data_IF_559024732032
#
_entry.id   IF_559024732032
#
_cell.length_a   1.000
_cell.length_b   1.000
_cell.length_c   1.000
_cell.angle_alpha   90.00
_cell.angle_beta   90.00
_cell.angle_gamma   90.00
#
_symmetry.space_group_name_H-M   'P 1'
#
loop_
_entity.id
_entity.type
_entity.pdbx_description
1 polymer ?
#
# COMPACT_ATOMS: atom_id res chain seq x y z
N UNK A 1 -27.05 -16.97 -8.08
CA UNK A 1 -25.77 -17.85 -8.45
C UNK A 1 -24.76 -16.95 -9.41
N UNK A 2 -23.90 -17.57 -8.97
CA UNK A 2 -22.59 -16.70 -9.74
C UNK A 2 -22.40 -16.78 -11.02
N UNK A 3 -22.18 -16.16 -12.11
CA UNK A 3 -22.00 -16.75 -13.45
C UNK A 3 -20.99 -17.19 -13.51
N UNK A 4 -20.60 -17.99 -13.92
CA UNK A 4 -19.15 -18.71 -14.17
C UNK A 4 -18.77 -17.16 -15.28
N UNK A 5 -16.54 -17.18 -14.79
CA UNK A 5 -16.58 -16.15 -15.58
C UNK A 5 -16.64 -15.01 -15.36
N UNK A 6 -17.44 -14.29 -14.75
CA UNK A 6 -17.76 -12.75 -14.67
C UNK A 6 -16.63 -12.37 -14.49
N UNK A 7 -16.15 -11.05 -14.80
CA UNK A 7 -15.40 -10.56 -13.99
C UNK A 7 -16.22 -8.71 -13.78
N UNK A 8 -15.20 -7.95 -13.19
CA UNK A 8 -15.54 -6.76 -12.40
C UNK A 8 -14.40 -5.79 -12.63
N UNK A 9 -14.69 -4.37 -12.47
CA UNK A 9 -13.48 -3.43 -12.21
C UNK A 9 -13.93 -3.09 -10.58
N UNK A 10 -14.89 -3.46 -10.22
CA UNK A 10 -15.20 -2.83 -8.19
C UNK A 10 -14.04 -3.00 -7.83
N UNK A 11 -14.11 -1.87 -6.93
CA UNK A 11 -12.71 -1.58 -6.51
C UNK A 11 -13.18 -2.28 -5.20
N UNK A 12 -12.59 -2.91 -4.01
CA UNK A 12 -12.65 -3.88 -2.99
C UNK A 12 -11.59 -4.05 -1.69
N UNK A 13 -11.72 -4.37 -0.94
CA UNK A 13 -10.64 -4.44 0.17
C UNK A 13 -10.52 -5.59 0.96
N UNK A 14 -9.60 -5.86 1.66
CA UNK A 14 -9.19 -6.95 2.29
C UNK A 14 -10.37 -7.20 3.66
N UNK A 15 -10.61 -6.31 4.07
CA UNK A 15 -11.86 -5.57 5.23
C UNK A 15 -13.16 -6.20 5.12
N UNK A 16 -13.80 -6.13 3.60
CA UNK A 16 -14.91 -6.29 3.20
C UNK A 16 -14.86 -7.87 2.96
N UNK A 17 -13.44 -8.82 2.71
CA UNK A 17 -14.20 -9.95 3.19
C UNK A 17 -14.88 -10.71 3.88
N UNK A 18 -14.71 -10.33 5.00
CA UNK A 18 -15.29 -10.84 6.39
C UNK A 18 -17.23 -10.69 6.11
N UNK A 19 -17.43 -9.46 6.26
CA UNK A 19 -18.89 -8.94 6.09
C UNK A 19 -18.91 -10.02 4.87
N UNK A 20 -18.77 -9.81 3.92
CA UNK A 20 -19.07 -10.28 2.48
C UNK A 20 -19.62 -12.09 2.94
N UNK A 21 -18.45 -13.01 3.30
CA UNK A 21 -18.38 -14.35 4.33
C UNK A 21 -19.99 -14.50 4.98
N UNK A 22 -19.95 -13.17 5.79
CA UNK A 22 -20.68 -13.53 6.99
C UNK A 22 -22.43 -13.35 5.88
N UNK A 23 -22.42 -12.22 5.08
CA UNK A 23 -23.55 -12.04 4.10
C UNK A 23 -23.76 -13.62 2.96
N UNK A 24 -22.83 -14.23 2.85
CA UNK A 24 -22.83 -15.43 1.93
C UNK A 24 -23.85 -16.80 2.76
N UNK A 25 -23.02 -16.89 4.39
CA UNK A 25 -23.36 -17.58 4.89
C UNK A 25 -24.84 -17.14 5.82
N UNK A 26 -25.63 -16.18 5.13
CA UNK A 26 -26.84 -15.87 5.99
C UNK A 26 -26.45 -15.51 7.68
N UNK A 27 -25.58 -14.86 7.40
CA UNK A 27 -25.16 -14.64 9.04
C UNK A 27 -25.17 -12.86 9.46
N UNK A 28 -25.44 -12.77 10.71
CA UNK A 28 -25.32 -11.14 10.32
C UNK A 28 -24.15 -10.46 10.84
N UNK A 29 -24.24 -9.76 9.76
CA UNK A 29 -23.20 -8.47 9.36
C UNK A 29 -22.65 -7.63 11.01
N UNK A 30 -21.94 -7.18 11.44
CA UNK A 30 -21.60 -6.94 13.04
C UNK A 30 -21.26 -5.48 12.18
N UNK A 31 -21.78 -4.19 13.03
CA UNK A 31 -22.19 -3.23 12.74
C UNK A 31 -20.20 -2.26 12.93
N UNK A 32 -19.76 -2.70 13.77
CA UNK A 32 -18.35 -2.88 14.11
C UNK A 32 -17.26 -2.88 13.23
N UNK A 33 -17.52 -3.29 12.12
CA UNK A 33 -16.52 -3.91 11.18
C UNK A 33 -16.18 -2.80 10.16
N UNK A 34 -15.15 -2.60 9.71
CA UNK A 34 -14.23 -1.69 8.88
C UNK A 34 -14.82 -2.04 7.52
N UNK A 35 -14.62 -2.90 7.38
CA UNK A 35 -15.70 -3.35 5.51
C UNK A 35 -16.83 -3.27 5.61
N UNK A 36 -17.34 -3.46 4.24
CA UNK A 36 -18.86 -3.71 3.90
C UNK A 36 -19.15 -4.65 3.02
N UNK A 37 -19.92 -6.28 2.61
CA UNK A 37 -19.89 -6.80 1.82
C UNK A 37 -19.75 -6.13 0.55
N UNK A 38 -19.58 -6.93 -0.31
CA UNK A 38 -19.51 -6.65 -1.98
C UNK A 38 -20.50 -7.73 -2.20
N UNK A 39 -21.14 -8.74 -1.81
CA UNK A 39 -22.22 -9.41 -2.44
C UNK A 39 -23.08 -9.65 -3.50
N UNK A 40 -23.18 -7.98 -3.46
CA UNK A 40 -24.41 -7.86 -4.68
C UNK A 40 -23.57 -7.47 -5.80
N UNK A 41 -22.13 -7.49 -5.63
CA UNK A 41 -21.17 -6.78 -6.73
C UNK A 41 -21.33 -8.73 -7.25
N UNK A 42 -21.09 -9.74 -6.48
CA UNK A 42 -20.50 -11.09 -6.68
C UNK A 42 -21.82 -11.47 -7.44
N UNK A 43 -22.95 -10.79 -6.82
CA UNK A 43 -24.04 -11.46 -8.01
C UNK A 43 -24.42 -10.91 -9.07
N UNK A 44 -23.45 -9.68 -9.54
CA UNK A 44 -23.82 -8.82 -10.71
C UNK A 44 -24.66 -7.98 -10.74
N UNK A 45 -25.36 -7.93 -9.42
CA UNK A 45 -26.50 -6.53 -9.12
C UNK A 45 -25.93 -5.37 -8.91
N UNK A 46 -25.00 -5.16 -8.66
CA UNK A 46 -23.96 -3.77 -8.83
C UNK A 46 -22.69 -3.93 -9.45
N UNK A 47 -21.94 -3.14 -10.00
CA UNK A 47 -20.93 -2.96 -11.04
C UNK A 47 -19.81 -1.84 -10.27
N UNK A 48 -19.96 -1.28 -8.78
CA UNK A 48 -19.34 -0.66 -8.27
C UNK A 48 -19.54 -1.02 -6.42
N UNK A 49 -18.60 -0.63 -6.05
CA UNK A 49 -18.36 -1.06 -4.15
C UNK A 49 -17.85 0.01 -3.41
N UNK A 50 -16.60 0.66 -4.15
CA UNK A 50 -16.11 1.29 -3.18
C UNK A 50 -15.64 2.72 -4.09
N UNK A 51 -15.67 3.98 -3.80
CA UNK A 51 -15.12 5.04 -4.79
C UNK A 51 -13.42 5.21 -4.24
N UNK A 52 -13.21 4.56 -2.90
CA UNK A 52 -11.76 4.45 -2.96
C UNK A 52 -10.60 3.40 -2.39
N UNK A 53 -9.65 3.09 -2.33
CA UNK A 53 -9.51 1.64 -1.52
C UNK A 53 -8.08 2.71 -1.17
N UNK A 54 -7.74 1.94 0.02
CA UNK A 54 -6.80 2.80 1.13
C UNK A 54 -5.57 1.29 1.00
N UNK A 55 -4.05 1.72 1.20
CA UNK A 55 -3.36 0.85 1.45
C UNK A 55 -2.27 1.54 2.12
N UNK A 56 -2.07 0.35 3.32
CA UNK A 56 -0.51 0.67 4.73
C UNK A 56 0.92 -0.21 4.25
N UNK A 57 1.51 0.51 4.52
CA UNK A 57 2.75 -0.73 4.38
C UNK A 57 3.36 -0.05 5.59
N UNK A 58 3.99 -1.26 6.34
CA UNK A 58 4.75 -0.43 7.58
C UNK A 58 6.24 -1.37 6.91
N UNK A 59 7.07 -1.21 7.55
CA UNK A 59 8.50 -1.84 7.11
C UNK A 59 8.90 -2.27 8.96
N UNK A 60 8.19 -1.42 9.78
CA UNK A 60 8.66 -2.30 11.26
C UNK A 60 8.35 -3.35 12.02
N UNK A 61 9.56 -4.28 11.98
CA UNK A 61 9.62 -5.66 12.29
C UNK A 61 9.43 -6.56 11.31
N UNK A 62 9.21 -6.01 10.04
CA UNK A 62 9.36 -7.05 8.99
C UNK A 62 11.13 -7.29 8.88
N UNK A 63 11.30 -8.41 8.26
CA UNK A 63 12.61 -9.14 7.93
C UNK A 63 13.19 -8.18 6.66
N UNK A 64 14.19 -7.52 7.20
CA UNK A 64 15.22 -7.11 6.01
C UNK A 64 14.72 -5.41 5.30
N UNK A 65 13.46 -5.25 5.81
CA UNK A 65 13.04 -4.04 5.99
C UNK A 65 13.62 -3.07 5.93
N UNK A 66 13.64 -1.67 5.77
CA UNK A 66 13.90 -0.41 6.37
C UNK A 66 13.34 0.02 7.25
N UNK A 67 14.21 0.44 8.11
CA UNK A 67 13.79 0.81 9.85
C UNK A 67 12.70 1.98 9.17
N UNK A 68 11.12 1.84 10.01
CA UNK A 68 10.39 3.19 9.80
C UNK A 68 10.02 3.51 8.63
N UNK A 69 10.20 2.40 7.30
CA UNK A 69 9.60 3.11 5.98
C UNK A 69 8.02 2.82 6.30
N UNK A 70 7.29 3.67 6.59
CA UNK A 70 5.96 3.99 6.33
C UNK A 70 5.53 4.01 5.00
N UNK A 71 4.44 3.86 3.96
CA UNK A 71 3.79 3.84 3.24
C UNK A 71 2.30 3.96 3.41
N UNK A 72 1.54 5.00 2.88
CA UNK A 72 0.12 5.33 3.10
C UNK A 72 -0.31 5.48 1.14
N UNK A 73 -1.83 4.75 0.95
CA UNK A 73 -1.59 4.88 -0.27
C UNK A 73 -3.38 5.32 -0.52
N UNK A 74 -3.74 5.37 -1.64
CA UNK A 74 -5.10 5.82 -1.51
C UNK A 74 -5.04 5.64 -3.72
N UNK A 75 -6.13 4.91 -3.82
CA UNK A 75 -6.67 4.68 -4.98
C UNK A 75 -8.41 4.67 -5.35
N UNK A 76 -8.12 5.56 -6.42
CA UNK A 76 -9.75 5.53 -7.79
C UNK A 76 -9.62 4.79 -8.51
N UNK A 77 -10.66 4.81 -9.57
CA UNK A 77 -11.09 4.23 -10.86
C UNK A 77 -9.97 4.41 -11.50
N UNK A 78 -9.57 5.95 -11.68
CA UNK A 78 -8.60 6.61 -12.70
C UNK A 78 -7.59 6.69 -11.91
N UNK A 79 -6.84 7.30 -10.72
CA UNK A 79 -5.71 7.35 -10.04
C UNK A 79 -5.33 6.73 -8.76
N UNK A 80 -4.10 6.66 -8.44
CA UNK A 80 -3.33 6.24 -7.48
C UNK A 80 -2.38 7.66 -6.68
N UNK A 81 -2.52 7.61 -5.43
CA UNK A 81 -1.68 8.36 -4.63
C UNK A 81 -0.76 7.90 -3.79
N UNK A 82 0.28 8.02 -3.87
CA UNK A 82 1.23 7.32 -2.42
C UNK A 82 1.62 8.68 -1.64
N UNK A 83 2.02 8.32 -0.27
CA UNK A 83 2.39 9.29 0.85
C UNK A 83 3.69 8.18 1.12
N UNK A 84 4.84 8.56 1.09
CA UNK A 84 5.98 7.82 1.44
C UNK A 84 6.95 8.80 3.07
N UNK A 85 6.47 8.41 3.83
CA UNK A 85 6.91 9.03 5.28
C UNK A 85 8.68 9.47 5.53
N UNK A 86 9.30 8.54 4.91
CA UNK A 86 10.98 8.60 5.04
C UNK A 86 11.60 8.88 3.41
N UNK A 87 11.42 9.27 2.61
CA UNK A 87 12.19 9.80 1.31
C UNK A 87 13.14 9.50 0.87
N UNK A 88 13.68 10.15 2.26
CA UNK A 88 15.47 9.94 2.52
C UNK A 88 15.98 9.15 2.74
N UNK A 89 15.53 7.66 2.96
CA UNK A 89 16.06 6.78 3.41
C UNK A 89 16.07 5.37 2.70
N UNK A 90 16.65 4.88 1.86
CA UNK A 90 16.44 3.63 0.87
C UNK A 90 15.51 2.67 1.43
N UNK A 91 14.88 2.29 -0.04
CA UNK A 91 13.50 1.36 0.49
C UNK A 91 14.28 -0.22 0.59
N UNK A 92 13.61 -0.64 1.62
CA UNK A 92 14.94 -1.98 1.37
C UNK A 92 13.54 -3.13 1.88
N UNK A 93 13.32 -4.14 1.41
CA UNK A 93 12.27 -5.43 1.60
C UNK A 93 12.89 -6.74 1.37
N UNK A 94 12.02 -7.64 1.55
CA UNK A 94 12.50 -9.28 1.15
C UNK A 94 12.57 -9.07 -0.01
N UNK A 95 12.30 -8.77 -1.18
CA UNK A 95 12.28 -8.55 -2.51
C UNK A 95 13.68 -8.03 -2.72
N UNK A 96 14.24 -6.80 -2.56
CA UNK A 96 15.49 -5.94 -2.39
C UNK A 96 16.86 -7.53 -2.25
N UNK A 97 16.57 -8.51 -1.23
CA UNK A 97 17.12 -9.45 -1.17
C UNK A 97 17.58 -10.57 -1.83
N UNK A 98 16.57 -10.54 -3.12
CA UNK A 98 15.79 -11.61 -3.72
C UNK A 98 16.83 -12.22 -4.90
N UNK A 99 16.95 -13.22 -5.23
CA UNK A 99 17.92 -13.72 -6.83
C UNK A 99 17.27 -12.72 -7.60
N UNK A 100 16.48 -12.13 -7.85
CA UNK A 100 15.52 -11.84 -8.89
C UNK A 100 16.35 -10.21 -9.01
N UNK A 101 16.29 -9.65 -7.76
CA UNK A 101 16.78 -8.16 -7.58
C UNK A 101 18.00 -8.33 -7.68
N UNK A 102 19.24 -9.41 -7.06
CA UNK A 102 20.19 -9.59 -7.44
C UNK A 102 20.64 -9.34 -8.77
N UNK A 103 19.97 -10.11 -9.50
CA UNK A 103 20.30 -10.28 -11.19
C UNK A 103 20.01 -9.21 -11.82
N UNK A 104 19.35 -8.02 -11.62
CA UNK A 104 19.17 -7.11 -12.08
C UNK A 104 19.87 -6.00 -11.26
N UNK A 105 21.00 -6.12 -10.34
CA UNK A 105 22.00 -5.55 -9.91
C UNK A 105 22.93 -5.65 -10.51
N UNK A 106 23.49 -7.21 -11.23
CA UNK A 106 24.59 -7.13 -11.95
C UNK A 106 24.34 -6.52 -13.14
N UNK A 107 23.30 -6.94 -13.47
CA UNK A 107 22.48 -6.19 -15.07
C UNK A 107 23.05 -4.59 -15.41
N UNK A 108 22.69 -3.63 -13.97
CA UNK A 108 23.19 -2.77 -13.74
C UNK A 108 24.58 -2.38 -13.61
N UNK A 109 25.15 -3.33 -12.97
CA UNK A 109 26.75 -3.11 -12.91
C UNK A 109 27.44 -3.45 -14.32
N UNK A 110 27.27 -4.05 -14.62
CA UNK A 110 27.22 -4.31 -16.34
C UNK A 110 27.07 -3.34 -17.80
N UNK A 111 25.91 -2.38 -17.56
CA UNK A 111 26.17 -0.51 -17.86
C UNK A 111 24.62 -0.57 -18.61
N UNK A 112 23.33 -1.89 -17.81
CA UNK A 112 22.41 -1.60 -18.61
C UNK A 112 21.79 -0.47 -17.80
N UNK A 113 21.48 0.43 -18.47
CA UNK A 113 21.18 1.62 -17.73
C UNK A 113 18.95 1.29 -17.28
N UNK A 114 18.37 0.43 -18.42
CA UNK A 114 16.94 0.06 -17.81
C UNK A 114 17.30 -0.73 -16.20
N UNK A 115 17.90 -1.66 -16.23
CA UNK A 115 17.89 -2.07 -15.11
C UNK A 115 18.17 -1.44 -14.08
N UNK A 116 19.53 -0.30 -13.88
CA UNK A 116 20.14 0.83 -12.87
C UNK A 116 18.88 1.60 -12.19
N UNK A 117 17.95 1.85 -14.11
CA UNK A 117 16.91 3.12 -13.49
C UNK A 117 15.50 2.46 -12.71
N UNK A 118 15.18 0.76 -12.87
CA UNK A 118 14.23 0.18 -12.16
C UNK A 118 14.76 -0.01 -11.06
N UNK A 119 15.98 -0.41 -10.44
CA UNK A 119 16.48 -0.73 -9.12
C UNK A 119 16.43 0.79 -8.63
N UNK A 120 17.13 1.66 -8.94
CA UNK A 120 16.94 3.31 -8.18
C UNK A 120 15.87 3.54 -7.81
N UNK A 121 14.85 3.28 -8.76
CA UNK A 121 13.65 3.51 -8.75
C UNK A 121 12.52 3.16 -7.07
N UNK A 122 13.38 1.79 -7.43
CA UNK A 122 12.96 0.94 -6.35
C UNK A 122 12.90 0.94 -5.00
N UNK A 123 14.36 1.50 -5.05
CA UNK A 123 15.00 1.63 -3.57
C UNK A 123 14.76 3.27 -3.09
N UNK A 124 14.49 4.11 -4.21
CA UNK A 124 14.54 5.57 -3.93
C UNK A 124 13.62 5.98 -3.94
N UNK A 125 12.07 6.06 -3.47
CA UNK A 125 10.94 6.62 -3.33
C UNK A 125 10.88 8.26 -2.93
N UNK A 126 9.96 8.67 -3.83
CA UNK A 126 9.90 10.00 -3.83
C UNK A 126 8.34 9.89 -2.77
N UNK A 127 9.11 11.38 -1.62
CA UNK A 127 7.62 11.47 -0.74
C UNK A 127 6.00 11.55 -1.21
N UNK A 128 6.13 11.83 -2.42
CA UNK A 128 4.73 11.58 -3.08
C UNK A 128 4.72 10.97 -4.53
N UNK A 129 3.83 10.05 -4.79
CA UNK A 129 3.77 9.51 -5.75
C UNK A 129 2.35 9.85 -6.39
N UNK A 130 2.10 10.56 -7.94
CA UNK A 130 0.69 10.21 -8.32
C UNK A 130 0.58 9.50 -9.39
N UNK A 131 -0.20 8.35 -10.23
CA UNK A 131 -0.09 7.98 -10.91
C UNK A 131 -1.62 8.22 -11.77
N UNK A 132 -1.71 8.05 -13.08
CA UNK A 132 -3.09 8.02 -13.93
C UNK A 132 -3.49 6.24 -14.35
N UNK A 133 -3.56 5.70 -13.87
CA UNK A 133 -3.42 3.97 -13.90
C UNK A 133 -4.54 3.69 -14.72
N UNK A 134 -4.73 4.52 -15.37
CA UNK A 134 -5.51 4.02 -16.74
C UNK A 134 -4.82 3.77 -18.37
N UNK A 135 -3.70 4.88 -17.98
CA UNK A 135 -2.92 5.04 -19.19
C UNK A 135 -1.52 4.90 -18.92
N UNK A 136 -1.55 4.98 -17.59
CA UNK A 136 -0.06 4.11 -17.04
C UNK A 136 -0.46 2.49 -16.06
N UNK A 137 -0.92 1.77 -16.43
CA UNK A 137 -1.08 0.75 -15.34
C UNK A 137 0.26 -0.01 -14.57
N UNK A 138 1.63 0.31 -15.29
CA UNK A 138 2.64 -0.29 -14.83
C UNK A 138 3.18 0.61 -13.39
N UNK A 139 2.50 2.29 -13.40
CA UNK A 139 2.79 2.70 -12.32
C UNK A 139 4.48 3.80 -13.03
N UNK A 140 4.68 3.89 -13.91
CA UNK A 140 6.25 4.00 -14.18
C UNK A 140 5.91 5.64 -14.43
N UNK A 141 5.16 6.39 -14.82
CA UNK A 141 5.27 7.85 -14.74
C UNK A 141 4.87 8.58 -13.73
N UNK A 142 5.60 8.75 -12.57
CA UNK A 142 5.35 9.99 -11.62
C UNK A 142 4.72 11.09 -11.77
N UNK A 143 3.06 11.64 -11.93
CA UNK A 143 2.73 12.71 -12.48
C UNK A 143 2.34 14.10 -10.91
N UNK A 144 3.00 13.34 -9.55
CA UNK A 144 3.17 14.72 -8.58
C UNK A 144 3.50 15.77 -8.51
N UNK A 145 4.16 16.26 -9.37
CA UNK A 145 4.71 17.15 -9.89
C UNK A 145 3.80 17.84 -10.96
N UNK A 146 3.59 17.30 -11.63
CA UNK A 146 2.87 17.64 -12.96
C UNK A 146 1.91 18.69 -12.63
N UNK A 147 1.56 19.69 -13.29
CA UNK A 147 0.54 20.84 -12.84
C UNK A 147 -0.85 20.13 -13.38
N UNK A 148 -0.97 19.93 -14.27
CA UNK A 148 -2.45 19.45 -14.88
C UNK A 148 -2.97 18.41 -14.21
N UNK A 149 -1.90 17.55 -13.48
CA UNK A 149 -3.07 16.88 -11.86
C UNK A 149 -3.16 16.97 -10.87
N UNK A 150 -2.79 18.56 -10.72
CA UNK A 150 -2.75 19.47 -9.45
C UNK A 150 -3.56 19.04 -8.43
N UNK A 151 -5.24 19.09 -9.67
CA UNK A 151 -6.77 18.87 -8.56
C UNK A 151 -6.43 17.66 -8.22
N UNK A 152 -6.22 16.79 -8.62
CA UNK A 152 -6.78 15.45 -9.16
C UNK A 152 -5.62 14.78 -8.05
N UNK A 153 -4.29 15.19 -7.70
CA UNK A 153 -3.56 14.55 -6.65
C UNK A 153 -4.16 15.15 -5.40
N UNK A 154 -4.91 16.83 -5.30
CA UNK A 154 -4.91 17.47 -3.69
C UNK A 154 -6.44 16.39 -3.46
N UNK A 155 -6.97 16.04 -4.31
CA UNK A 155 -8.22 15.60 -4.13
C UNK A 155 -7.62 13.86 -3.24
N UNK A 156 -7.61 13.70 -3.95
CA UNK A 156 -6.77 12.06 -3.40
C UNK A 156 -5.89 12.17 -1.86
N UNK A 157 -4.93 13.11 -2.03
CA UNK A 157 -4.55 13.69 -0.60
C UNK A 157 -5.30 13.92 0.41
N UNK A 158 -6.23 14.21 -0.19
CA UNK A 158 -7.44 14.88 1.29
C UNK A 158 -8.03 13.95 1.72
N UNK A 159 -8.53 12.81 0.26
CA UNK A 159 -9.08 11.52 1.14
C UNK A 159 -7.95 10.71 1.74
N UNK A 160 -7.20 10.05 1.29
CA UNK A 160 -6.11 9.68 2.14
C UNK A 160 -5.84 10.25 3.54
N UNK A 161 -5.51 11.70 3.91
CA UNK A 161 -5.94 12.22 5.24
C UNK A 161 -6.89 12.19 5.51
N UNK A 162 -7.84 12.26 5.10
CA UNK A 162 -9.21 12.06 6.04
C UNK A 162 -9.50 10.62 6.30
N UNK A 163 -9.05 9.62 5.68
CA UNK A 163 -9.15 8.00 5.93
C UNK A 163 -7.94 7.85 7.28
N UNK A 164 -6.73 8.08 7.30
CA UNK A 164 -5.74 8.31 7.83
C UNK A 164 -5.86 8.69 9.60
N UNK A 165 -6.58 9.93 9.49
CA UNK A 165 -7.41 10.55 11.01
C UNK A 165 -8.51 9.52 11.32
N UNK A 166 -9.42 9.31 10.72
CA UNK A 166 -10.73 8.31 11.26
C UNK A 166 -9.92 7.00 11.38
N UNK A 167 -8.65 5.99 10.96
CA UNK A 167 -7.94 4.96 11.67
C UNK A 167 -7.21 5.49 13.07
N UNK A 168 -7.03 6.62 13.19
CA UNK A 168 -6.20 7.21 14.22
C UNK A 168 -4.79 6.86 13.55
N UNK A 169 -4.46 6.98 12.45
CA UNK A 169 -2.84 7.15 12.15
C UNK A 169 -2.64 8.62 11.67
N UNK A 170 -1.08 8.48 12.58
CA UNK A 170 -0.36 9.58 12.51
C UNK A 170 0.71 9.77 11.94
N UNK A 171 0.53 8.70 10.99
CA UNK A 171 1.92 8.82 10.40
C UNK A 171 3.16 7.92 10.48
N UNK A 172 4.25 8.90 10.45
CA UNK A 172 5.13 8.78 11.02
C UNK A 172 5.33 8.30 12.24
N UNK A 173 4.49 8.92 13.26
CA UNK A 173 4.65 8.44 14.73
C UNK A 173 3.67 7.46 14.74
N UNK A 174 3.05 6.91 13.59
CA UNK A 174 2.31 5.87 14.47
C UNK A 174 3.74 4.32 14.07
N UNK A 175 4.39 4.50 12.84
CA UNK A 175 5.35 3.76 12.04
C UNK A 175 6.25 3.69 13.54
N UNK A 176 7.11 4.57 14.11
CA UNK A 176 7.62 4.58 15.46
C UNK A 176 7.04 3.99 16.39
N UNK A 177 5.94 4.29 16.67
CA UNK A 177 5.14 3.78 18.05
C UNK A 177 4.50 2.47 17.47
N UNK A 178 4.62 1.64 16.48
CA UNK A 178 4.30 0.41 15.82
C UNK A 178 4.73 -0.69 16.92
N UNK A 179 5.84 -0.57 17.59
CA UNK A 179 6.62 -1.73 18.51
C UNK A 179 5.66 -1.91 19.94
N UNK A 180 5.23 -0.56 20.30
CA UNK A 180 4.02 -0.80 21.79
C UNK A 180 3.06 -1.45 21.20
N UNK A 181 2.28 -1.49 20.43
CA UNK A 181 1.07 -1.80 19.49
C UNK A 181 0.91 -3.40 19.01
N UNK A 182 2.18 -3.97 18.70
CA UNK A 182 2.72 -5.45 18.95
C UNK A 182 2.14 -6.27 20.01
N UNK A 183 1.00 -7.34 19.72
CA UNK A 183 0.99 -8.42 21.12
C UNK A 183 1.80 -8.95 21.51
N UNK A 184 3.16 -9.26 20.58
CA UNK A 184 3.76 -10.15 20.85
C UNK A 184 4.63 -9.34 21.91
N UNK A 185 4.87 -10.00 23.18
CA UNK A 185 5.94 -9.59 24.08
C UNK A 185 7.31 -9.96 23.42
N UNK A 186 7.99 -9.27 23.05
CA UNK A 186 9.38 -9.34 22.75
C UNK A 186 10.12 -9.89 23.50
N UNK A 187 10.64 -11.04 22.98
CA UNK A 187 12.11 -11.55 23.96
C UNK A 187 13.09 -10.12 23.58
N UNK A 188 13.81 -10.45 25.17
CA UNK A 188 14.34 -9.15 25.24
C UNK A 188 16.13 -9.04 24.67
N UNK A 189 16.28 -10.58 23.53
CA UNK A 189 17.14 -10.61 22.59
C UNK A 189 16.84 -9.75 21.77
N UNK A 190 15.48 -9.20 21.05
CA UNK A 190 15.49 -8.60 19.91
C UNK A 190 15.90 -7.18 20.36
N UNK A 191 15.56 -6.38 21.54
CA UNK A 191 16.24 -4.96 21.88
C UNK A 191 17.46 -4.72 21.92
N UNK A 192 18.38 -5.60 21.62
CA UNK A 192 19.74 -5.47 22.10
C UNK A 192 20.66 -5.36 20.89
N UNK A 193 19.47 -6.18 19.84
CA UNK A 193 20.20 -5.97 18.38
C UNK A 193 19.63 -4.66 18.22
N UNK A 194 19.16 -3.64 18.27
CA UNK A 194 18.30 -2.77 17.80
C UNK A 194 19.26 -1.41 18.29
N UNK A 195 20.22 -1.44 19.56
CA UNK A 195 20.93 -0.46 20.13
C UNK A 195 22.86 -1.16 19.64
N UNK A 196 22.62 -1.91 18.96
CA UNK A 196 24.12 -2.47 18.83
C UNK A 196 24.22 -1.96 17.62
N UNK A 197 23.27 -1.50 16.51
CA UNK A 197 23.16 -1.28 15.17
C UNK A 197 22.91 0.38 14.77
N UNK A 198 22.86 1.13 16.04
CA UNK A 198 22.63 2.69 16.21
C UNK A 198 23.91 3.47 15.73
#
# INVERSE_FOLDING_TARGET
QVSPGSKTSAMVEYVDVLPTFLEVAGGKIRKNLDGRSFFDVILGKKNSHKDYVFGEMTTRGINKGSSYFGIRSVRSENYKYILNFTPDVTFQNACTTSTIFKSWSKKALAGDNTAAEKISRYENRPAEEFYAIQEDPYEWNNLADDYNYAMHKAKLKRELLRWMKECGDKGQQTELEALEHQGRKRQSKDIKRAEDTG
#
